data_IF_409259374051
#
_entry.id   IF_409259374051
#
_cell.length_a   1.000
_cell.length_b   1.000
_cell.length_c   1.000
_cell.angle_alpha   90.00
_cell.angle_beta   90.00
_cell.angle_gamma   90.00
#
_symmetry.space_group_name_H-M   'P 1'
#
loop_
_entity.id
_entity.type
_entity.pdbx_description
1 polymer ?
#
# COMPACT_ATOMS: atom_id res chain seq x y z
N UNK A 1 -5.44 -18.95 6.52
CA UNK A 1 -4.37 -18.37 5.87
C UNK A 1 -3.69 -18.07 6.84
N UNK A 2 -3.90 -18.20 8.30
CA UNK A 2 -3.06 -17.16 9.45
C UNK A 2 -2.19 -18.23 9.43
N UNK A 3 -1.65 -19.36 9.54
CA UNK A 3 -1.60 -20.76 10.55
C UNK A 3 -0.11 -21.23 10.13
N UNK A 4 0.22 -20.59 9.02
CA UNK A 4 2.05 -20.60 8.38
C UNK A 4 2.94 -19.36 8.72
N UNK A 5 3.73 -19.13 9.34
CA UNK A 5 4.77 -17.86 9.66
C UNK A 5 4.79 -17.29 8.13
N UNK A 6 4.64 -16.40 7.85
CA UNK A 6 5.00 -15.40 6.56
C UNK A 6 6.63 -15.59 6.35
N UNK A 7 6.72 -15.92 4.65
CA UNK A 7 8.17 -16.16 4.32
C UNK A 7 8.32 -15.47 3.11
N UNK A 8 9.77 -14.86 3.25
CA UNK A 8 9.55 -14.10 1.78
C UNK A 8 10.58 -15.11 1.22
N UNK A 9 11.16 -15.24 -0.19
CA UNK A 9 11.82 -16.19 -1.24
C UNK A 9 12.31 -14.52 -2.00
N UNK A 10 13.61 -14.16 -2.25
CA UNK A 10 14.56 -13.44 -2.60
C UNK A 10 15.38 -13.90 -3.35
N UNK A 11 15.62 -13.28 -4.87
CA UNK A 11 15.72 -14.00 -5.76
C UNK A 11 17.66 -13.17 -5.73
N UNK A 12 18.44 -14.22 -6.02
CA UNK A 12 19.81 -13.41 -5.97
C UNK A 12 20.17 -13.49 -4.08
N UNK A 13 19.76 -13.85 -3.39
CA UNK A 13 20.18 -13.60 -1.67
C UNK A 13 20.99 -14.00 -1.37
N UNK A 14 21.51 -14.04 -0.41
CA UNK A 14 22.95 -14.23 0.16
C UNK A 14 22.17 -15.48 1.25
N UNK A 15 22.88 -16.66 0.66
CA UNK A 15 22.52 -18.56 0.99
C UNK A 15 21.46 -19.15 0.13
N UNK A 16 21.69 -18.75 -0.90
CA UNK A 16 21.08 -19.41 -1.82
C UNK A 16 19.21 -19.45 -2.09
N UNK A 17 18.71 -20.31 -3.16
CA UNK A 17 17.26 -19.64 -3.43
C UNK A 17 16.46 -20.98 -2.03
N UNK A 18 15.92 -19.75 -1.30
CA UNK A 18 14.98 -20.80 -0.03
C UNK A 18 14.50 -19.30 0.53
N UNK A 19 12.72 -19.95 0.92
CA UNK A 19 12.18 -19.16 1.59
C UNK A 19 12.73 -18.85 2.69
N UNK A 20 12.91 -17.83 3.24
CA UNK A 20 13.55 -17.37 4.67
C UNK A 20 12.09 -16.89 5.55
N UNK A 21 12.03 -16.98 6.96
CA UNK A 21 11.08 -16.35 7.79
C UNK A 21 11.25 -14.66 7.16
N UNK A 22 10.01 -14.05 7.30
CA UNK A 22 9.64 -12.59 7.15
C UNK A 22 10.18 -11.49 8.48
N UNK A 23 10.03 -12.34 9.67
CA UNK A 23 10.82 -12.32 10.79
C UNK A 23 11.95 -11.49 10.79
N UNK A 24 12.82 -12.04 10.02
CA UNK A 24 14.61 -12.11 9.66
C UNK A 24 14.77 -10.73 9.12
N UNK A 25 13.55 -10.37 8.35
CA UNK A 25 14.04 -9.24 7.43
C UNK A 25 13.31 -7.89 8.43
N UNK A 26 12.57 -7.80 9.64
CA UNK A 26 12.19 -6.97 10.97
C UNK A 26 13.64 -5.67 10.91
N UNK A 27 12.98 -4.77 11.22
CA UNK A 27 13.90 -3.56 11.59
C UNK A 27 15.08 -3.09 10.18
N UNK A 28 15.05 -4.49 9.11
CA UNK A 28 16.18 -3.84 8.24
C UNK A 28 14.94 -2.93 7.00
N UNK A 29 14.40 -3.69 7.15
CA UNK A 29 13.15 -3.26 5.79
C UNK A 29 11.59 -2.99 6.42
N UNK A 30 12.00 -2.25 7.80
CA UNK A 30 10.64 -1.93 8.13
C UNK A 30 10.29 -0.61 7.77
N UNK A 31 9.12 0.13 7.32
CA UNK A 31 8.93 0.95 7.25
C UNK A 31 8.76 1.86 8.58
N UNK A 32 9.85 3.08 8.28
CA UNK A 32 9.74 4.17 9.54
C UNK A 32 8.68 4.11 10.07
N UNK A 33 6.94 4.59 9.73
CA UNK A 33 6.13 4.62 10.45
C UNK A 33 5.84 3.24 11.40
N UNK A 34 6.20 2.38 10.89
CA UNK A 34 5.79 1.15 11.73
C UNK A 34 7.24 1.11 12.96
N UNK A 35 7.95 1.59 12.78
CA UNK A 35 9.40 2.01 13.36
C UNK A 35 8.91 2.97 14.40
N UNK A 36 8.18 3.83 14.30
CA UNK A 36 7.71 4.75 15.03
C UNK A 36 6.67 5.36 15.65
N UNK A 37 5.72 4.71 15.31
CA UNK A 37 4.27 4.23 15.92
C UNK A 37 3.63 2.68 16.16
N UNK A 38 4.46 2.11 15.77
CA UNK A 38 3.41 0.52 15.56
C UNK A 38 3.55 -0.27 16.73
N UNK A 39 3.90 -0.23 17.46
CA UNK A 39 3.37 -0.57 18.90
C UNK A 39 1.90 0.15 19.83
N UNK A 40 2.52 1.63 19.15
CA UNK A 40 0.93 2.15 19.76
C UNK A 40 -0.25 1.89 18.81
N UNK A 41 0.04 1.80 17.34
CA UNK A 41 -0.63 1.37 16.27
C UNK A 41 -1.85 -0.19 16.74
N UNK A 42 -0.64 -1.17 17.53
CA UNK A 42 -1.20 -2.31 17.46
C UNK A 42 -2.22 -2.54 18.83
N UNK A 43 -1.56 -1.33 19.68
CA UNK A 43 -2.75 -0.89 20.56
C UNK A 43 -4.32 -0.43 20.44
N UNK A 44 -4.50 0.24 19.53
CA UNK A 44 -5.50 1.13 19.08
C UNK A 44 -6.02 1.13 17.72
N UNK A 45 -5.60 0.43 16.79
CA UNK A 45 -5.84 0.55 15.47
C UNK A 45 -6.81 -1.15 15.15
N UNK A 46 -7.88 -1.29 14.20
CA UNK A 46 -8.11 -2.23 13.53
C UNK A 46 -6.93 -2.82 12.29
N UNK A 47 -6.68 -4.13 12.16
CA UNK A 47 -6.33 -5.13 11.15
C UNK A 47 -5.02 -4.94 11.52
N UNK A 48 -4.22 -4.87 12.71
CA UNK A 48 -2.96 -5.35 13.30
C UNK A 48 -2.39 -3.79 12.95
N UNK A 49 -3.19 -3.14 13.20
CA UNK A 49 -2.54 -1.52 13.21
C UNK A 49 -2.72 -0.29 12.25
N UNK A 50 -3.07 -1.37 11.25
CA UNK A 50 -2.89 -0.63 9.96
C UNK A 50 -3.94 0.33 9.42
N UNK A 51 -5.29 0.59 9.89
CA UNK A 51 -6.17 1.33 10.67
C UNK A 51 -5.72 2.87 10.91
N UNK A 52 -4.75 2.58 12.45
CA UNK A 52 -4.24 3.31 12.70
C UNK A 52 -3.01 4.55 12.39
N UNK A 53 -2.82 3.35 11.16
CA UNK A 53 -1.10 4.03 10.44
C UNK A 53 -1.68 4.93 9.37
N UNK A 54 -3.13 4.43 9.03
CA UNK A 54 -3.38 5.16 7.83
C UNK A 54 -4.45 6.61 8.10
N UNK A 55 -4.61 6.18 9.25
CA UNK A 55 -5.63 7.58 10.43
C UNK A 55 -4.32 8.90 10.77
N UNK A 56 -3.28 7.89 10.55
CA UNK A 56 -1.53 8.57 11.70
C UNK A 56 -1.47 9.71 10.38
N UNK A 57 -0.83 8.61 9.36
CA UNK A 57 -0.78 9.83 8.26
C UNK A 57 -1.19 10.48 7.64
N UNK A 58 -2.47 10.45 7.83
CA UNK A 58 -3.42 11.42 6.98
C UNK A 58 -3.72 12.35 7.94
N UNK A 59 -3.69 12.41 8.75
CA UNK A 59 -3.84 13.55 9.82
C UNK A 59 -2.14 14.45 10.07
N UNK A 60 -1.14 13.88 9.61
CA UNK A 60 0.35 14.22 9.90
C UNK A 60 0.35 14.93 8.37
N UNK A 61 0.07 14.82 7.39
CA UNK A 61 -0.66 15.35 6.41
C UNK A 61 -1.51 16.90 5.83
N UNK A 62 -2.14 16.28 6.86
CA UNK A 62 -3.18 17.77 7.20
C UNK A 62 -2.71 18.83 7.68
N UNK A 63 -1.73 18.09 8.76
CA UNK A 63 -0.98 19.54 10.00
C UNK A 63 0.03 19.75 9.46
N UNK A 64 0.88 19.21 8.61
CA UNK A 64 1.78 19.79 8.05
C UNK A 64 1.28 20.41 6.54
N UNK A 65 0.43 20.48 5.79
CA UNK A 65 0.01 21.18 4.79
C UNK A 65 0.59 20.22 3.32
N UNK A 66 0.91 19.35 3.97
CA UNK A 66 1.17 18.11 2.31
C UNK A 66 -0.07 17.36 1.95
N UNK A 67 0.58 17.18 0.66
CA UNK A 67 -0.48 15.96 -0.09
C UNK A 67 -0.67 14.87 0.62
N UNK A 68 -1.80 14.12 1.06
CA UNK A 68 -2.25 13.02 1.42
C UNK A 68 -1.33 11.70 0.35
N UNK A 69 -1.47 10.31 0.49
CA UNK A 69 0.37 9.83 0.28
C UNK A 69 -1.43 9.44 -1.29
N UNK A 70 -2.13 9.56 -0.91
CA UNK A 70 -3.49 8.94 -1.93
C UNK A 70 -4.71 9.79 -2.27
N UNK A 71 -4.83 10.12 -3.39
CA UNK A 71 -5.98 11.13 -3.51
C UNK A 71 -7.24 10.48 -4.22
N UNK A 72 -8.58 11.03 -4.53
CA UNK A 72 -9.44 10.95 -5.34
C UNK A 72 -9.36 9.63 -6.53
N UNK A 73 -8.60 10.25 -6.87
CA UNK A 73 -8.06 9.46 -8.46
C UNK A 73 -8.00 8.29 -7.95
N UNK A 74 -6.85 7.61 -6.97
CA UNK A 74 -6.51 6.77 -6.79
C UNK A 74 -7.84 6.01 -5.84
N UNK A 75 -8.30 6.23 -5.51
CA UNK A 75 -9.42 5.64 -4.74
C UNK A 75 -10.77 5.53 -5.94
N UNK A 76 -10.94 6.35 -6.18
CA UNK A 76 -11.62 5.84 -7.65
C UNK A 76 -10.95 4.89 -8.60
N UNK A 77 -9.91 4.48 -8.67
CA UNK A 77 -9.14 4.16 -9.46
C UNK A 77 -9.05 2.13 -8.68
N UNK A 78 -9.47 2.22 -7.55
CA UNK A 78 -9.48 0.61 -6.58
C UNK A 78 -10.89 0.26 -6.90
N UNK A 79 -11.55 1.26 -6.93
CA UNK A 79 -12.95 1.19 -6.81
C UNK A 79 -13.87 1.03 -7.76
N UNK A 80 -13.54 1.05 -9.13
CA UNK A 80 -13.73 1.04 -10.23
C UNK A 80 -13.82 -0.66 -10.86
N UNK A 81 -12.62 -1.47 -10.56
CA UNK A 81 -12.30 -2.79 -10.64
C UNK A 81 -13.62 -3.60 -10.23
N UNK A 82 -14.23 -3.68 -9.50
CA UNK A 82 -15.64 -4.57 -9.07
C UNK A 82 -16.52 -4.23 -10.32
N UNK A 83 -16.78 -2.98 -10.90
CA UNK A 83 -18.33 -2.81 -11.57
C UNK A 83 -17.54 -3.11 -13.52
N UNK A 84 -16.16 -3.43 -13.29
CA UNK A 84 -15.05 -3.43 -14.55
C UNK A 84 -15.77 -4.69 -14.34
N UNK A 85 -15.44 -5.76 -13.54
CA UNK A 85 -15.46 -7.41 -13.86
C UNK A 85 -16.75 -7.59 -13.99
N UNK A 86 -18.06 -7.16 -13.49
CA UNK A 86 -19.46 -7.34 -13.53
C UNK A 86 -19.32 -6.72 -14.82
N UNK A 87 -18.84 -6.04 -15.85
CA UNK A 87 -19.05 -5.60 -17.25
C UNK A 87 -18.64 -6.27 -17.99
N UNK A 88 -17.05 -7.33 -17.90
CA UNK A 88 -16.53 -8.15 -18.33
C UNK A 88 -17.64 -9.53 -18.37
N UNK A 89 -17.66 -10.10 -17.11
CA UNK A 89 -18.69 -11.38 -16.95
C UNK A 89 -19.63 -11.00 -17.63
N UNK A 90 -20.62 -10.17 -18.01
CA UNK A 90 -21.89 -9.77 -19.06
C UNK A 90 -21.40 -9.99 -20.10
N UNK A 91 -20.34 -9.66 -20.62
CA UNK A 91 -19.84 -9.87 -21.98
C UNK A 91 -18.83 -10.54 -22.41
N UNK A 92 -19.30 -12.08 -21.60
CA UNK A 92 -18.66 -13.32 -21.77
C UNK A 92 -17.22 -13.46 -21.92
N UNK A 93 -16.92 -12.36 -20.59
CA UNK A 93 -15.63 -12.15 -19.88
C UNK A 93 -14.70 -11.34 -20.92
N UNK A 94 -15.19 -10.48 -21.68
CA UNK A 94 -14.43 -9.74 -22.67
C UNK A 94 -13.39 -8.65 -22.12
N UNK A 95 -12.28 -7.83 -22.64
CA UNK A 95 -11.78 -7.06 -21.99
C UNK A 95 -12.17 -5.79 -22.11
N UNK A 96 -12.31 -5.02 -20.65
CA UNK A 96 -12.71 -3.52 -20.93
C UNK A 96 -11.87 -2.62 -20.62
N UNK A 97 -12.04 -1.62 -21.48
CA UNK A 97 -11.14 -0.45 -21.05
C UNK A 97 -11.25 -0.11 -19.35
N UNK A 98 -10.28 0.20 -18.88
CA UNK A 98 -9.88 1.12 -17.49
C UNK A 98 -10.49 2.61 -18.14
N UNK A 99 -11.36 3.39 -16.87
CA UNK A 99 -11.59 4.30 -17.21
C UNK A 99 -10.03 5.27 -17.13
N UNK A 100 -9.80 6.25 -17.30
CA UNK A 100 -9.02 7.40 -17.19
C UNK A 100 -9.15 8.41 -16.30
N UNK A 101 -9.39 8.49 -14.59
CA UNK A 101 -10.03 9.72 -14.18
C UNK A 101 -9.28 11.10 -13.75
N UNK A 102 -8.41 11.09 -13.86
CA UNK A 102 -7.10 11.77 -13.95
C UNK A 102 -7.08 12.38 -15.75
N UNK A 103 -7.72 12.23 -16.26
CA UNK A 103 -7.96 12.36 -17.76
C UNK A 103 -6.58 12.96 -18.48
N UNK A 104 -5.37 11.50 -18.37
CA UNK A 104 -4.03 11.45 -18.68
C UNK A 104 -3.01 12.78 -17.58
N UNK A 105 -4.08 13.54 -16.51
CA UNK A 105 -2.87 14.06 -15.42
C UNK A 105 -1.87 13.01 -15.17
N UNK A 106 -1.98 11.47 -14.78
CA UNK A 106 -1.01 10.45 -14.09
C UNK A 106 0.13 11.07 -14.84
N UNK A 107 0.38 10.95 -16.08
CA UNK A 107 1.49 10.86 -16.97
C UNK A 107 2.50 12.11 -16.72
N UNK A 108 1.63 13.32 -16.17
CA UNK A 108 2.73 14.26 -15.64
C UNK A 108 2.98 14.35 -14.50
N UNK A 109 1.89 13.96 -13.49
CA UNK A 109 2.13 13.44 -12.41
C UNK A 109 3.17 13.47 -11.38
N UNK A 110 3.84 13.77 -10.82
CA UNK A 110 4.73 13.06 -10.23
C UNK A 110 4.49 12.20 -8.57
N UNK A 111 4.59 11.21 -8.79
CA UNK A 111 4.39 10.50 -7.62
C UNK A 111 4.73 11.22 -6.00
N UNK A 112 3.78 11.55 -5.39
CA UNK A 112 3.50 11.92 -3.95
C UNK A 112 5.16 11.47 -3.53
N UNK A 113 6.24 12.65 -3.55
CA UNK A 113 7.64 12.10 -2.70
C UNK A 113 7.30 11.53 -1.22
N UNK A 114 7.17 10.11 -0.95
CA UNK A 114 7.17 9.70 0.57
C UNK A 114 8.12 10.89 1.15
N UNK A 115 7.80 10.45 2.74
CA UNK A 115 8.27 11.46 3.73
C UNK A 115 9.64 11.53 3.39
N UNK A 116 10.41 12.48 3.11
CA UNK A 116 11.89 12.30 3.25
C UNK A 116 12.22 11.58 4.24
N UNK A 117 13.49 10.19 4.05
CA UNK A 117 13.50 9.84 4.87
C UNK A 117 14.98 10.90 6.13
N UNK A 118 14.07 11.63 7.05
CA UNK A 118 15.09 12.49 7.86
C UNK A 118 16.15 11.62 8.60
N UNK A 119 17.36 11.92 8.43
CA UNK A 119 18.45 10.97 8.90
C UNK A 119 18.22 10.93 10.53
#
# INVERSE_FOLDING_TARGET
>A
FNDYPPRLYIDGAPGGERWTALADFKGKYEHPLWTAVGDLARKNGGHGGMDFIMAYRLIQCMREGLAPDFDVYDAAAWSVPYALCEQSIRKGSAPIKFPDFTRGAWRTSTAPQGPASTP
#
